data_IF_164088006323
#
_entry.id   IF_164088006323
#
_cell.length_a   1.000
_cell.length_b   1.000
_cell.length_c   1.000
_cell.angle_alpha   90.00
_cell.angle_beta   90.00
_cell.angle_gamma   90.00
#
_symmetry.space_group_name_H-M   'P 1'
#
loop_
_entity.id
_entity.type
_entity.pdbx_description
1 polymer ?
#
# COMPACT_ATOMS: atom_id res chain seq x y z
N UNK A 1 -18.35 -65.72 36.10
CA UNK A 1 -16.90 -65.33 35.77
C UNK A 1 -16.98 -64.02 35.59
N UNK A 2 -16.47 -62.71 36.14
CA UNK A 2 -16.54 -61.91 36.49
C UNK A 2 -16.25 -60.61 35.19
N UNK A 3 -17.21 -59.80 35.63
CA UNK A 3 -16.67 -57.99 34.50
C UNK A 3 -15.97 -57.27 34.81
N UNK A 4 -14.91 -56.62 34.49
CA UNK A 4 -14.25 -55.40 35.13
C UNK A 4 -14.31 -54.30 34.66
N UNK A 5 -14.86 -53.47 35.49
CA UNK A 5 -15.41 -52.10 35.53
C UNK A 5 -14.19 -51.24 34.71
N UNK A 6 -15.03 -50.49 33.63
CA UNK A 6 -14.12 -49.20 32.62
C UNK A 6 -14.09 -48.12 33.62
N UNK A 7 -13.12 -47.60 33.60
CA UNK A 7 -12.74 -46.27 33.98
C UNK A 7 -13.04 -44.99 33.11
N UNK A 8 -13.44 -43.80 33.29
CA UNK A 8 -13.87 -42.79 32.56
C UNK A 8 -12.20 -42.04 32.46
N UNK A 9 -11.95 -41.90 31.61
CA UNK A 9 -10.80 -40.62 31.79
C UNK A 9 -11.37 -39.06 32.08
N UNK A 10 -10.53 -38.45 32.94
CA UNK A 10 -11.14 -37.33 33.54
C UNK A 10 -10.64 -35.71 32.64
N UNK A 11 -11.27 -35.06 32.59
CA UNK A 11 -11.29 -33.50 31.55
C UNK A 11 -10.33 -32.77 32.35
N UNK A 12 -9.66 -32.90 31.15
CA UNK A 12 -8.39 -31.85 30.68
C UNK A 12 -9.01 -30.12 30.91
N UNK A 13 -7.91 -29.56 31.91
CA UNK A 13 -8.44 -27.93 32.25
C UNK A 13 -8.09 -27.45 30.97
N UNK A 14 -8.47 -26.26 30.69
CA UNK A 14 -8.32 -25.16 29.77
C UNK A 14 -7.18 -24.05 30.11
N UNK A 15 -5.92 -23.55 29.67
CA UNK A 15 -5.52 -22.73 30.06
C UNK A 15 -5.92 -21.36 29.79
N UNK A 16 -5.63 -20.83 30.93
CA UNK A 16 -6.26 -19.44 30.88
C UNK A 16 -5.30 -18.48 30.30
N UNK A 17 -6.56 -17.53 29.38
CA UNK A 17 -5.70 -16.13 28.74
C UNK A 17 -5.04 -14.88 30.03
N UNK A 18 -3.98 -14.69 29.57
CA UNK A 18 -3.73 -13.16 29.94
C UNK A 18 -4.36 -12.33 29.85
N UNK A 19 -5.16 -11.83 31.42
CA UNK A 19 -5.88 -10.23 30.95
C UNK A 19 -4.61 -9.00 30.63
N UNK A 20 -5.00 -8.29 29.65
CA UNK A 20 -4.15 -7.16 29.68
C UNK A 20 -4.79 -6.20 30.37
N UNK A 21 -4.45 -5.54 31.23
CA UNK A 21 -5.15 -4.51 32.15
C UNK A 21 -4.89 -3.03 31.33
N UNK A 22 -6.26 -2.71 31.70
CA UNK A 22 -6.35 -1.28 30.63
C UNK A 22 -6.28 0.08 31.65
N UNK A 23 -4.82 0.84 31.52
CA UNK A 23 -4.60 1.87 32.07
C UNK A 23 -5.51 3.18 31.45
N UNK A 24 -6.81 3.72 32.31
CA UNK A 24 -7.07 4.73 32.00
C UNK A 24 -6.81 6.08 32.43
N UNK A 25 -6.05 6.43 31.12
CA UNK A 25 -5.60 8.22 31.44
C UNK A 25 -7.15 9.14 31.61
N UNK A 26 -7.12 9.73 32.43
CA UNK A 26 -8.14 11.02 33.23
C UNK A 26 -7.26 12.11 32.06
N UNK A 27 -8.60 12.79 31.48
CA UNK A 27 -8.54 13.97 31.26
C UNK A 27 -8.58 15.41 31.81
N UNK A 28 -8.31 15.64 32.04
CA UNK A 28 -8.94 16.92 33.05
C UNK A 28 -9.10 18.37 32.29
N UNK A 29 -9.94 18.85 32.38
CA UNK A 29 -10.93 20.44 31.83
C UNK A 29 -10.41 20.87 32.90
N UNK A 30 -10.11 22.08 32.17
CA UNK A 30 -10.36 23.27 32.45
C UNK A 30 -10.78 24.56 32.14
N UNK A 31 -11.68 24.86 32.69
CA UNK A 31 -12.70 25.70 32.29
C UNK A 31 -12.06 27.36 32.60
N UNK A 32 -12.10 28.37 31.71
CA UNK A 32 -11.59 29.43 32.02
C UNK A 32 -12.72 30.62 31.27
N UNK A 33 -13.02 31.50 32.18
CA UNK A 33 -14.19 32.52 31.82
C UNK A 33 -14.30 33.41 31.20
N UNK A 34 -15.31 33.51 30.84
CA UNK A 34 -15.65 35.06 29.76
C UNK A 34 -15.71 36.23 30.56
N UNK A 35 -15.20 37.25 30.28
CA UNK A 35 -15.71 38.85 31.00
C UNK A 35 -16.00 39.90 29.74
N UNK A 36 -16.72 40.46 29.84
CA UNK A 36 -17.58 41.39 29.28
C UNK A 36 -17.06 42.73 29.30
N UNK A 37 -16.66 43.18 28.53
CA UNK A 37 -16.35 45.19 28.74
C UNK A 37 -16.92 45.81 27.34
N UNK A 38 -17.68 46.53 27.58
CA UNK A 38 -18.83 47.25 26.54
C UNK A 38 -17.54 48.61 26.37
N UNK A 39 -17.52 49.40 25.34
CA UNK A 39 -17.13 50.42 25.13
C UNK A 39 -17.59 51.09 23.55
N UNK A 40 -18.40 51.64 23.29
CA UNK A 40 -18.78 52.31 22.19
C UNK A 40 -17.63 53.56 22.07
N UNK A 41 -16.69 54.18 21.01
CA UNK A 41 -16.85 55.14 20.23
C UNK A 41 -16.22 54.87 19.00
N UNK A 42 -16.93 56.37 18.46
CA UNK A 42 -16.71 56.30 16.56
C UNK A 42 -15.46 57.45 16.89
N UNK A 43 -15.19 57.12 15.70
CA UNK A 43 -14.17 58.16 15.24
C UNK A 43 -13.27 57.93 13.57
N UNK A 44 -13.90 58.35 12.64
CA UNK A 44 -13.64 58.19 11.05
C UNK A 44 -13.22 60.04 11.08
N UNK A 45 -11.70 60.11 10.44
CA UNK A 45 -11.19 59.61 9.10
C UNK A 45 -9.64 59.97 9.27
N UNK A 46 -9.14 59.62 8.44
CA UNK A 46 -8.43 59.76 6.87
C UNK A 46 -7.75 59.11 6.41
N UNK A 47 -7.96 59.18 5.10
CA UNK A 47 -7.23 58.18 4.25
C UNK A 47 -5.95 58.85 3.70
N UNK A 48 -4.54 58.44 3.99
CA UNK A 48 -3.38 58.62 3.01
C UNK A 48 -3.11 58.48 1.89
N UNK A 49 -2.89 59.08 0.77
CA UNK A 49 -2.74 58.59 -0.58
C UNK A 49 -1.84 57.55 -0.72
N UNK A 50 -1.70 56.90 -1.94
CA UNK A 50 -1.56 56.08 -2.49
C UNK A 50 -0.11 56.20 -2.39
N UNK A 51 0.69 55.35 -1.90
CA UNK A 51 2.48 55.50 -2.16
C UNK A 51 2.07 54.25 -3.03
N UNK A 52 2.60 54.58 -4.21
CA UNK A 52 3.06 53.28 -5.21
C UNK A 52 4.28 51.97 -4.71
N UNK A 53 4.44 51.31 -3.67
CA UNK A 53 5.28 50.63 -3.68
C UNK A 53 5.57 50.05 -5.23
N UNK A 54 6.83 49.97 -5.58
CA UNK A 54 7.99 49.52 -6.60
C UNK A 54 7.78 47.86 -5.97
N UNK A 55 7.58 46.88 -6.21
CA UNK A 55 7.24 45.48 -6.20
C UNK A 55 8.18 45.16 -7.13
N UNK A 56 9.36 45.35 -6.34
CA UNK A 56 10.80 44.47 -7.28
C UNK A 56 10.56 43.24 -7.41
N UNK A 57 10.11 43.12 -8.92
CA UNK A 57 10.34 41.96 -9.47
C UNK A 57 11.71 41.38 -9.29
N UNK A 58 11.39 40.17 -7.60
CA UNK A 58 12.00 39.24 -7.52
C UNK A 58 12.70 38.56 -8.63
N UNK A 59 13.63 37.90 -8.90
CA UNK A 59 14.15 37.59 -10.14
C UNK A 59 13.61 36.02 -9.96
N UNK A 60 12.97 35.72 -10.97
CA UNK A 60 12.39 34.01 -10.64
C UNK A 60 13.44 33.19 -10.40
N UNK A 61 13.16 32.47 -9.24
CA UNK A 61 14.59 30.87 -9.17
C UNK A 61 14.57 30.67 -10.87
N UNK A 62 15.62 30.49 -10.95
CA UNK A 62 16.48 29.74 -11.86
C UNK A 62 15.96 28.41 -12.29
N UNK A 63 15.07 28.31 -12.80
CA UNK A 63 14.69 26.97 -13.36
C UNK A 63 15.27 26.07 -13.28
N UNK A 64 16.76 25.50 -13.28
CA UNK A 64 17.44 24.55 -14.10
C UNK A 64 16.63 24.02 -14.71
N UNK A 65 17.41 23.37 -16.05
CA UNK A 65 16.63 22.90 -16.78
C UNK A 65 16.36 20.97 -16.90
N UNK A 66 14.53 21.19 -16.50
CA UNK A 66 14.18 19.96 -16.14
C UNK A 66 15.17 18.74 -16.45
N UNK A 67 15.32 17.79 -15.59
CA UNK A 67 16.02 16.52 -16.79
C UNK A 67 15.14 16.11 -17.22
N UNK A 68 15.90 15.61 -18.48
CA UNK A 68 15.03 14.57 -19.51
C UNK A 68 13.73 13.59 -18.71
N UNK A 69 13.06 13.19 -19.36
CA UNK A 69 12.01 12.14 -19.14
C UNK A 69 13.09 10.55 -19.15
N UNK A 70 13.31 10.00 -18.06
CA UNK A 70 14.41 8.17 -18.15
C UNK A 70 13.61 7.69 -18.80
N UNK A 71 13.96 7.62 -20.07
CA UNK A 71 13.13 6.16 -20.56
C UNK A 71 13.23 4.88 -20.23
N UNK A 72 12.30 3.94 -19.61
CA UNK A 72 12.59 2.49 -19.67
C UNK A 72 13.03 1.99 -21.08
N UNK A 73 14.25 1.04 -20.69
CA UNK A 73 14.35 -0.29 -21.70
C UNK A 73 13.41 -0.87 -22.35
N UNK A 74 13.62 -1.21 -22.98
CA UNK A 74 12.18 -2.19 -23.33
C UNK A 74 12.08 -3.43 -22.74
N UNK A 75 10.49 -3.62 -22.13
CA UNK A 75 10.55 -4.38 -21.07
C UNK A 75 10.48 -4.49 -19.76
N UNK A 76 11.63 -3.18 -19.15
CA UNK A 76 11.21 -2.83 -18.09
C UNK A 76 9.99 -1.96 -17.72
N UNK A 77 10.33 -1.54 -16.36
CA UNK A 77 9.49 -0.51 -15.63
C UNK A 77 9.82 -0.13 -14.60
N UNK A 78 10.06 1.51 -15.08
CA UNK A 78 10.39 2.66 -14.10
C UNK A 78 10.11 2.44 -12.44
N UNK A 79 10.86 2.35 -11.58
CA UNK A 79 10.40 2.19 -9.73
C UNK A 79 11.14 4.05 -9.80
N UNK A 80 10.03 4.80 -9.20
CA UNK A 80 10.14 6.13 -8.32
C UNK A 80 10.45 5.45 -6.75
N UNK A 81 11.45 6.35 -5.98
CA UNK A 81 11.43 5.82 -4.81
C UNK A 81 11.63 7.12 -4.19
N UNK A 82 10.88 7.10 -3.01
CA UNK A 82 10.57 8.45 -2.56
C UNK A 82 11.65 9.01 -1.77
N UNK A 83 12.70 9.98 -1.28
CA UNK A 83 14.06 10.18 -0.68
C UNK A 83 13.34 10.92 0.80
N UNK A 84 11.93 10.59 1.04
CA UNK A 84 11.07 11.22 2.56
C UNK A 84 9.81 11.25 2.24
N UNK A 85 9.07 11.99 3.08
CA UNK A 85 7.76 12.40 2.79
C UNK A 85 7.79 13.17 1.96
N UNK A 86 7.09 13.66 0.55
CA UNK A 86 7.25 14.11 -0.61
C UNK A 86 5.50 14.85 -1.00
N UNK A 87 5.40 15.79 -1.26
CA UNK A 87 4.74 16.80 -2.09
C UNK A 87 3.79 15.60 -2.91
N UNK A 88 2.85 15.39 -3.39
CA UNK A 88 1.90 14.25 -3.97
C UNK A 88 1.11 15.84 -4.95
N UNK A 89 0.77 15.96 -6.20
CA UNK A 89 0.18 16.59 -6.95
C UNK A 89 -1.14 16.08 -7.94
N UNK A 90 -1.89 16.41 -8.16
CA UNK A 90 -3.29 15.81 -9.45
C UNK A 90 -2.45 16.32 -10.60
N UNK A 91 -1.73 17.28 -11.25
CA UNK A 91 -1.10 17.31 -12.39
C UNK A 91 0.40 17.83 -12.65
N UNK A 92 1.20 17.07 -13.11
CA UNK A 92 2.29 18.18 -13.23
C UNK A 92 2.25 19.79 -12.93
N UNK A 93 3.39 20.20 -12.20
CA UNK A 93 3.31 21.63 -12.11
C UNK A 93 2.53 22.56 -11.22
N UNK A 94 0.95 21.61 -11.02
CA UNK A 94 -0.18 22.08 -10.05
C UNK A 94 0.34 22.38 -8.50
N UNK A 95 -0.96 22.68 -8.11
CA UNK A 95 -0.44 22.74 -6.21
C UNK A 95 -0.70 21.40 -5.71
N UNK A 96 0.40 21.39 -5.19
CA UNK A 96 0.04 19.96 -4.08
C UNK A 96 -0.64 19.94 -3.30
N UNK A 97 -1.48 18.99 -3.58
CA UNK A 97 -3.15 18.07 -2.68
C UNK A 97 -2.49 17.33 -1.82
N UNK A 98 -1.50 17.29 -1.18
CA UNK A 98 -1.46 16.12 -0.11
C UNK A 98 0.14 15.83 0.11
N UNK A 99 0.51 14.50 0.08
CA UNK A 99 1.42 13.94 0.58
C UNK A 99 2.13 12.15 0.09
N UNK A 100 2.97 12.21 -0.30
CA UNK A 100 3.13 10.40 -0.30
C UNK A 100 4.24 10.36 0.76
N UNK A 101 3.79 9.51 1.85
CA UNK A 101 4.70 9.14 2.35
C UNK A 101 6.27 8.55 2.08
N UNK A 102 7.49 8.79 2.83
CA UNK A 102 8.94 8.23 2.60
C UNK A 102 8.77 6.42 3.04
N UNK A 103 7.52 6.15 4.14
CA UNK A 103 7.59 4.67 4.55
C UNK A 103 6.22 4.02 4.32
N UNK A 104 6.14 2.88 3.85
CA UNK A 104 4.60 2.45 3.77
C UNK A 104 4.57 1.23 4.61
N UNK A 105 3.77 0.76 5.98
CA UNK A 105 4.41 0.05 7.12
C UNK A 105 5.65 -0.39 7.25
N UNK A 106 6.55 0.35 7.03
CA UNK A 106 7.92 0.41 7.60
C UNK A 106 8.68 0.27 6.43
N UNK A 107 8.28 -0.29 5.13
CA UNK A 107 9.05 -0.24 3.79
C UNK A 107 9.14 0.99 3.02
N UNK A 108 10.21 1.29 2.83
CA UNK A 108 10.63 2.70 1.14
C UNK A 108 8.96 2.41 0.49
N UNK A 109 8.60 3.68 0.28
CA UNK A 109 7.60 4.14 -0.94
C UNK A 109 8.33 3.75 -1.79
N UNK A 110 8.23 2.69 -2.85
CA UNK A 110 8.55 2.53 -4.09
C UNK A 110 7.65 2.40 -5.04
N UNK A 111 7.42 3.31 -5.80
CA UNK A 111 6.21 3.17 -6.78
C UNK A 111 6.72 3.07 -8.14
N UNK A 112 5.28 2.23 -9.15
CA UNK A 112 5.62 2.12 -10.60
C UNK A 112 5.16 3.52 -10.89
N UNK A 113 6.51 3.93 -11.77
CA UNK A 113 6.20 5.29 -12.95
C UNK A 113 5.16 4.61 -13.91
N UNK A 114 4.15 5.85 -14.64
CA UNK A 114 2.84 5.20 -15.14
C UNK A 114 3.01 6.67 -16.27
N UNK A 115 4.25 7.50 -16.39
CA UNK A 115 3.77 8.73 -16.80
C UNK A 115 4.74 9.43 -16.54
N UNK A 116 5.38 10.36 -17.30
CA UNK A 116 6.62 11.13 -17.08
C UNK A 116 6.49 13.10 -18.02
N UNK A 117 7.04 13.88 -18.03
CA UNK A 117 6.83 14.74 -18.09
C UNK A 117 8.03 15.99 -17.68
N UNK A 118 8.60 16.61 -18.60
CA UNK A 118 9.71 17.20 -17.92
C UNK A 118 10.00 17.75 -16.19
N UNK A 119 10.83 17.36 -15.32
CA UNK A 119 10.62 17.35 -14.30
C UNK A 119 9.85 16.33 -13.09
N UNK A 120 8.20 15.40 -13.47
CA UNK A 120 7.90 14.77 -13.16
C UNK A 120 7.85 13.76 -13.84
N UNK A 121 7.05 12.70 -12.49
CA UNK A 121 6.99 11.78 -12.63
C UNK A 121 5.51 11.21 -12.47
N UNK A 122 4.64 10.58 -12.95
CA UNK A 122 3.07 10.03 -12.65
C UNK A 122 3.50 8.78 -11.84
N UNK A 123 2.86 8.53 -10.87
CA UNK A 123 3.24 7.55 -9.95
C UNK A 123 1.72 6.47 -9.51
N UNK A 124 1.44 5.61 -9.44
CA UNK A 124 0.28 4.56 -8.89
C UNK A 124 1.26 5.02 -7.25
N UNK A 125 -0.07 5.33 -6.24
CA UNK A 125 -0.24 5.16 -5.10
C UNK A 125 -0.46 3.96 -4.41
N UNK A 126 -0.18 3.47 -3.52
CA UNK A 126 -0.43 2.25 -2.29
C UNK A 126 -1.84 2.71 -1.53
N UNK A 127 -2.05 3.93 -1.33
CA UNK A 127 -3.34 4.23 -0.67
C UNK A 127 -4.73 4.08 -1.35
N UNK A 128 -5.78 3.61 -0.30
CA UNK A 128 -6.99 3.99 -0.68
C UNK A 128 -7.41 4.87 -1.81
N UNK A 129 -8.42 4.99 -2.46
CA UNK A 129 -8.78 4.24 -3.51
C UNK A 129 -7.97 3.28 -4.47
N UNK A 130 -8.43 1.86 -4.56
CA UNK A 130 -7.70 1.09 -5.26
C UNK A 130 -7.47 1.97 -6.77
N UNK A 131 -6.00 1.94 -7.29
CA UNK A 131 -5.82 2.28 -8.70
C UNK A 131 -5.26 3.82 -8.20
N UNK A 132 -5.40 4.76 -7.25
CA UNK A 132 -5.29 6.07 -7.04
C UNK A 132 -3.79 6.53 -7.35
N UNK A 133 -3.40 7.44 -8.11
CA UNK A 133 -2.38 7.65 -8.65
C UNK A 133 -2.25 9.13 -8.24
N UNK A 134 -0.92 9.84 -8.49
CA UNK A 134 -0.33 11.47 -8.57
C UNK A 134 0.51 11.69 -9.43
N UNK A 135 1.01 12.62 -9.15
CA UNK A 135 2.15 13.00 -10.02
C UNK A 135 3.06 13.59 -9.12
N UNK A 136 4.51 13.58 -9.12
CA UNK A 136 5.77 13.92 -7.66
C UNK A 136 6.78 14.14 -8.73
N UNK A 137 7.54 15.19 -8.28
CA UNK A 137 8.69 15.91 -9.13
C UNK A 137 9.75 15.10 -9.36
N UNK A 138 10.44 15.14 -9.95
CA UNK A 138 11.49 14.16 -9.71
C UNK A 138 12.99 14.14 -9.04
N UNK A 139 12.90 15.67 -8.33
CA UNK A 139 14.16 16.05 -7.19
C UNK A 139 13.62 15.05 -6.35
N UNK A 140 12.47 14.64 -6.16
CA UNK A 140 11.93 13.97 -4.72
C UNK A 140 12.16 12.78 -4.84
N UNK A 141 12.13 12.13 -5.96
CA UNK A 141 12.51 10.93 -5.98
C UNK A 141 13.98 9.92 -6.59
N UNK A 142 14.15 8.72 -6.48
CA UNK A 142 15.26 8.05 -7.23
C UNK A 142 14.37 6.98 -7.74
N UNK A 143 15.27 7.15 -9.16
CA UNK A 143 14.47 6.09 -10.49
C UNK A 143 15.40 5.04 -10.43
N UNK A 144 14.96 3.86 -10.37
CA UNK A 144 15.38 2.57 -10.52
C UNK A 144 14.30 1.97 -11.44
N UNK A 145 14.82 0.62 -12.24
CA UNK A 145 14.14 -0.30 -13.06
C UNK A 145 14.04 -1.53 -12.62
N UNK A 146 12.69 -2.58 -12.84
CA UNK A 146 12.57 -3.64 -13.14
C UNK A 146 12.38 -4.52 -14.17
N UNK A 147 12.86 -5.59 -14.44
CA UNK A 147 12.65 -6.33 -15.49
C UNK A 147 11.31 -7.22 -15.92
N UNK A 148 10.80 -6.93 -14.09
CA UNK A 148 9.99 -8.16 -13.63
C UNK A 148 8.43 -7.53 -14.34
N UNK A 149 7.42 -8.00 -14.25
CA UNK A 149 6.07 -7.76 -13.90
C UNK A 149 5.47 -9.34 -13.57
N UNK A 150 4.31 -9.23 -12.56
CA UNK A 150 3.61 -10.15 -12.48
C UNK A 150 1.98 -9.69 -12.71
N UNK A 151 1.36 -11.10 -13.55
CA UNK A 151 0.37 -11.00 -13.86
C UNK A 151 -0.75 -12.27 -12.92
N UNK A 152 -1.79 -12.04 -12.64
CA UNK A 152 -2.58 -12.69 -11.70
C UNK A 152 -4.04 -12.73 -12.71
N UNK A 153 -4.45 -14.00 -13.12
CA UNK A 153 -5.62 -14.25 -13.61
C UNK A 153 -6.37 -14.86 -13.19
N UNK A 154 -7.69 -14.50 -12.52
CA UNK A 154 -8.61 -14.93 -11.60
C UNK A 154 -9.26 -16.30 -12.49
N UNK A 155 -10.03 -15.76 -13.45
CA UNK A 155 -10.35 -16.28 -13.96
C UNK A 155 -9.62 -18.18 -14.38
N UNK A 156 -8.65 -18.04 -14.97
CA UNK A 156 -7.72 -19.28 -14.69
C UNK A 156 -6.79 -19.40 -13.33
N UNK A 157 -6.96 -18.79 -12.42
CA UNK A 157 -7.20 -18.95 -11.17
C UNK A 157 -5.50 -19.28 -11.28
N UNK A 158 -4.27 -18.30 -11.94
CA UNK A 158 -2.97 -18.39 -11.99
C UNK A 158 -2.23 -17.26 -11.70
N UNK A 159 -1.28 -18.12 -11.25
CA UNK A 159 -0.29 -16.13 -11.57
C UNK A 159 0.81 -16.63 -11.85
N UNK A 160 1.02 -15.68 -13.25
CA UNK A 160 2.19 -15.44 -14.03
C UNK A 160 3.76 -14.47 -13.57
N UNK A 161 4.53 -14.98 -13.54
CA UNK A 161 6.03 -13.89 -13.37
C UNK A 161 6.48 -13.92 -14.79
N UNK A 162 6.78 -12.56 -15.24
CA UNK A 162 7.66 -12.12 -16.52
C UNK A 162 8.68 -11.64 -16.14
N UNK A 163 9.50 -12.01 -17.07
CA UNK A 163 10.92 -10.95 -17.10
C UNK A 163 11.53 -10.54 -18.51
N UNK A 164 11.73 -9.46 -18.35
CA UNK A 164 12.32 -8.85 -20.29
C UNK A 164 10.83 -8.77 -20.89
N UNK A 165 9.47 -9.16 -20.40
CA UNK A 165 8.43 -9.44 -21.79
C UNK A 165 8.17 -10.90 -21.59
N UNK A 166 9.03 -12.00 -21.41
CA UNK A 166 8.93 -13.28 -21.06
C UNK A 166 8.59 -13.58 -20.06
N UNK A 167 7.33 -14.65 -20.26
CA UNK A 167 7.01 -15.44 -18.81
C UNK A 167 8.04 -16.75 -18.71
N UNK A 168 8.24 -16.76 -17.31
CA UNK A 168 9.36 -16.93 -16.88
C UNK A 168 8.88 -18.41 -15.31
N UNK A 169 7.41 -18.18 -15.23
CA UNK A 169 6.52 -18.59 -14.26
C UNK A 169 5.16 -18.72 -14.66
N UNK A 170 4.88 -19.67 -14.53
CA UNK A 170 2.59 -20.00 -14.51
C UNK A 170 2.48 -20.71 -13.39
N UNK A 171 2.13 -20.88 -12.19
CA UNK A 171 1.92 -21.29 -10.92
C UNK A 171 -0.09 -21.19 -11.00
N UNK A 172 0.03 -22.02 -10.42
CA UNK A 172 -1.71 -22.10 -9.94
C UNK A 172 -1.45 -21.31 -8.64
N UNK A 173 -2.82 -21.04 -8.64
CA UNK A 173 -2.74 -19.92 -7.46
C UNK A 173 -4.46 -20.17 -6.92
N UNK A 174 -4.32 -20.00 -5.44
CA UNK A 174 -5.58 -19.98 -4.96
C UNK A 174 -5.83 -18.56 -4.16
N UNK A 175 -7.40 -18.10 -4.82
CA UNK A 175 -7.84 -16.84 -4.98
C UNK A 175 -8.62 -16.28 -4.05
N UNK A 176 -9.42 -15.41 -3.94
CA UNK A 176 -10.54 -14.61 -2.95
C UNK A 176 -11.57 -15.31 -3.46
N UNK A 177 -12.34 -15.65 -1.96
CA UNK A 177 -14.08 -16.27 -2.33
C UNK A 177 -14.91 -15.27 -3.32
N UNK A 178 -16.04 -15.86 -3.78
CA UNK A 178 -17.11 -14.49 -4.11
C UNK A 178 -17.74 -13.37 -2.95
N UNK A 179 -17.51 -13.66 -1.80
CA UNK A 179 -17.99 -12.92 -0.53
C UNK A 179 -16.63 -11.52 -0.59
N UNK A 180 -15.47 -12.54 -0.36
CA UNK A 180 -13.85 -11.21 -0.30
C UNK A 180 -13.18 -11.35 -1.49
N UNK A 181 -13.80 -10.83 -3.04
CA UNK A 181 -13.13 -11.61 -4.23
C UNK A 181 -11.43 -10.58 -4.08
N UNK A 182 -10.49 -11.24 -4.70
CA UNK A 182 -8.97 -10.70 -5.14
C UNK A 182 -9.85 -9.55 -5.87
N UNK A 183 -9.08 -7.98 -5.70
CA UNK A 183 -9.64 -6.83 -6.85
C UNK A 183 -8.92 -6.91 -7.85
N UNK A 184 -9.82 -6.69 -8.84
CA UNK A 184 -9.44 -6.53 -10.14
C UNK A 184 -8.01 -5.20 -10.63
N UNK A 185 -6.98 -5.18 -11.33
CA UNK A 185 -6.62 -3.61 -11.58
C UNK A 185 -5.32 -3.81 -12.10
N UNK A 186 -4.49 -2.76 -11.62
CA UNK A 186 -3.22 -2.75 -11.77
C UNK A 186 -2.84 -2.16 -10.14
N UNK A 187 -1.91 -2.68 -10.00
CA UNK A 187 -1.02 -2.52 -8.60
C UNK A 187 0.21 -2.74 -8.58
N UNK A 188 0.84 -3.08 -7.71
CA UNK A 188 2.44 -2.99 -7.52
C UNK A 188 2.84 -4.19 -5.81
N UNK A 189 4.38 -4.66 -6.09
CA UNK A 189 4.81 -5.19 -5.14
C UNK A 189 5.19 -3.99 -3.84
N UNK A 190 4.44 -3.93 -2.82
CA UNK A 190 4.37 -2.50 -1.81
C UNK A 190 5.55 -2.73 -1.21
N UNK A 191 5.93 -4.24 -0.44
CA UNK A 191 7.06 -4.87 0.40
C UNK A 191 7.02 -6.26 0.24
N UNK A 192 7.69 -6.45 1.10
CA UNK A 192 7.94 -8.03 1.66
C UNK A 192 7.90 -7.95 3.31
N UNK A 193 7.45 -8.98 3.61
CA UNK A 193 7.12 -8.70 5.01
C UNK A 193 7.28 -10.28 5.87
N UNK A 194 8.07 -10.22 6.96
CA UNK A 194 8.18 -11.41 7.65
C UNK A 194 7.11 -12.51 7.59
N UNK A 195 7.16 -13.74 7.70
CA UNK A 195 5.87 -14.99 7.78
C UNK A 195 5.51 -14.51 9.02
N UNK A 196 4.17 -14.50 9.94
CA UNK A 196 3.72 -15.05 11.11
C UNK A 196 3.77 -16.06 11.28
N UNK A 197 3.62 -17.46 10.20
CA UNK A 197 4.08 -18.58 10.46
C UNK A 197 4.17 -19.43 9.15
N UNK A 198 4.59 -20.55 9.71
CA UNK A 198 4.86 -21.28 8.37
C UNK A 198 4.03 -21.49 7.44
N UNK A 199 2.73 -21.94 7.43
CA UNK A 199 1.33 -21.83 6.90
C UNK A 199 1.55 -20.64 5.75
N UNK A 200 1.82 -19.43 5.84
CA UNK A 200 2.27 -18.60 5.30
C UNK A 200 3.38 -18.29 4.24
N UNK A 201 4.60 -19.31 4.36
CA UNK A 201 5.43 -19.79 3.51
C UNK A 201 6.77 -18.99 4.27
N UNK A 202 7.93 -18.30 3.28
CA UNK A 202 9.19 -17.89 3.93
C UNK A 202 8.63 -16.27 3.94
N UNK A 203 7.72 -15.96 3.29
CA UNK A 203 7.71 -14.23 3.67
C UNK A 203 6.09 -14.03 3.43
N UNK A 204 5.53 -13.11 2.88
CA UNK A 204 4.38 -12.44 2.98
C UNK A 204 4.60 -11.34 1.55
N UNK A 205 4.72 -11.42 0.07
CA UNK A 205 4.73 -10.54 -1.15
C UNK A 205 3.72 -9.52 -0.71
N UNK A 206 3.38 -8.47 0.07
CA UNK A 206 2.37 -7.73 0.07
C UNK A 206 2.13 -6.71 -1.12
N UNK A 207 0.99 -6.60 -1.65
CA UNK A 207 0.70 -5.81 -2.68
C UNK A 207 0.13 -4.62 -2.47
N UNK A 208 -0.01 -3.31 -3.39
CA UNK A 208 -1.03 -2.27 -2.91
C UNK A 208 -2.21 -2.90 -3.26
N UNK A 209 -2.91 -3.83 -3.72
CA UNK A 209 -4.23 -3.78 -3.53
C UNK A 209 -4.91 -3.72 -2.62
N UNK A 210 -5.91 -2.93 -2.17
CA UNK A 210 -6.61 -2.96 -0.91
C UNK A 210 -8.04 -4.01 -1.20
N UNK A 211 -8.34 -5.25 -0.05
CA UNK A 211 -9.67 -5.46 -0.07
C UNK A 211 -11.02 -4.31 -0.50
N UNK A 212 -11.85 -4.76 -1.63
CA UNK A 212 -12.79 -3.93 -1.76
C UNK A 212 -14.43 -4.06 -0.89
N UNK A 213 -14.03 -5.62 -0.46
CA UNK A 213 -15.03 -6.02 0.79
C UNK A 213 -14.76 -5.76 2.12
N UNK A 214 -13.46 -6.25 2.48
CA UNK A 214 -12.88 -5.55 4.04
C UNK A 214 -12.50 -4.59 4.26
N UNK A 215 -12.62 -3.58 5.02
CA UNK A 215 -12.09 -2.64 5.14
C UNK A 215 -11.32 -2.49 6.04
N UNK A 216 -11.63 -3.49 7.05
CA UNK A 216 -10.54 -3.53 8.69
C UNK A 216 -10.02 -5.06 8.75
N UNK A 217 -8.81 -5.21 8.68
CA UNK A 217 -8.69 -6.66 9.08
C UNK A 217 -8.16 -6.82 10.07
N UNK A 218 -8.82 -7.48 11.12
CA UNK A 218 -7.98 -7.99 12.37
C UNK A 218 -7.73 -6.51 13.22
N UNK A 219 -8.62 -5.63 13.11
CA UNK A 219 -8.29 -4.26 13.76
C UNK A 219 -6.71 -3.36 13.32
N UNK A 220 -6.84 -3.71 12.14
CA UNK A 220 -5.28 -3.20 11.35
C UNK A 220 -5.55 -1.42 10.77
N UNK A 221 -6.70 -1.29 10.59
CA UNK A 221 -7.40 -0.42 10.30
C UNK A 221 -7.51 -0.91 8.50
N UNK A 222 -7.05 -1.50 8.29
CA UNK A 222 -7.01 -1.46 6.63
C UNK A 222 -7.32 -2.99 6.74
N UNK A 223 -7.48 -3.94 5.34
CA UNK A 223 -6.92 -4.80 4.05
C UNK A 223 -6.63 -4.77 3.16
N UNK A 224 -5.33 -5.63 3.46
CA UNK A 224 -4.18 -5.34 2.12
C UNK A 224 -4.18 -6.64 1.85
N UNK A 225 -4.25 -7.23 0.44
CA UNK A 225 -4.08 -7.68 -0.80
C UNK A 225 -2.45 -8.31 -0.31
N UNK A 226 -2.16 -9.54 -0.08
CA UNK A 226 -0.60 -10.45 0.10
C UNK A 226 -0.89 -11.38 -0.93
N UNK A 227 0.60 -11.95 -1.20
CA UNK A 227 0.55 -13.17 -1.57
C UNK A 227 1.91 -14.15 -0.83
N UNK A 228 1.16 -15.00 -0.93
CA UNK A 228 1.75 -15.74 0.36
C UNK A 228 1.67 -17.59 0.41
N UNK A 229 2.31 -17.98 0.83
CA UNK A 229 1.77 -19.85 0.83
C UNK A 229 0.39 -20.24 0.94
N UNK A 230 -0.03 -21.25 1.25
CA UNK A 230 -1.05 -22.33 1.01
C UNK A 230 -2.03 -22.45 2.68
N UNK A 231 -1.55 -21.74 3.54
CA UNK A 231 -1.98 -21.81 5.28
C UNK A 231 -3.21 -23.59 5.40
N UNK A 232 -2.63 -23.92 4.71
CA UNK A 232 -3.33 -25.65 4.84
C UNK A 232 -3.94 -26.33 3.73
N UNK A 233 -4.40 -25.23 2.82
CA UNK A 233 -5.07 -25.43 1.39
C UNK A 233 -4.46 -26.07 0.32
N UNK A 234 -3.39 -26.56 0.47
CA UNK A 234 -2.29 -26.68 -0.90
C UNK A 234 -2.56 -27.77 -1.79
N UNK A 235 -3.75 -28.42 -1.28
CA UNK A 235 -3.92 -29.80 -1.93
C UNK A 235 -5.64 -28.90 -2.97
N UNK A 236 -6.12 -27.90 -2.45
CA UNK A 236 -6.86 -27.67 -3.22
C UNK A 236 -5.96 -26.03 -4.86
N UNK A 237 -5.22 -25.87 -4.50
CA UNK A 237 -4.59 -24.97 -5.49
C UNK A 237 -4.33 -25.68 -6.38
N UNK A 238 -4.79 -26.00 -7.75
CA UNK A 238 -4.76 -26.14 -9.38
C UNK A 238 -5.53 -27.26 -9.35
N UNK A 239 -6.66 -27.62 -8.70
CA UNK A 239 -7.49 -28.40 -8.76
C UNK A 239 -8.66 -28.06 -9.19
N UNK A 240 -9.12 -26.24 -9.66
CA UNK A 240 -10.16 -25.43 -10.11
C UNK A 240 -10.83 -25.51 -8.92
N UNK A 241 -11.33 -24.12 -8.68
CA UNK A 241 -12.37 -23.61 -8.03
C UNK A 241 -11.90 -23.10 -6.86
N UNK A 242 -10.13 -23.03 -6.84
CA UNK A 242 -9.42 -22.16 -6.43
C UNK A 242 -9.76 -20.85 -5.35
N UNK A 243 -10.65 -20.52 -4.70
CA UNK A 243 -11.76 -19.47 -4.33
C UNK A 243 -11.21 -19.60 -2.82
N UNK A 244 -10.20 -19.62 -1.86
CA UNK A 244 -9.91 -20.11 -0.55
C UNK A 244 -9.82 -19.15 0.30
N UNK A 245 -9.21 -18.04 0.13
CA UNK A 245 -8.90 -16.85 0.92
C UNK A 245 -10.09 -15.61 1.01
N UNK A 246 -9.74 -14.78 1.48
CA UNK A 246 -10.40 -13.47 2.25
C UNK A 246 -9.65 -12.20 1.16
N UNK A 247 -9.34 -12.78 -0.06
CA UNK A 247 -9.11 -12.16 -1.12
C UNK A 247 -7.71 -11.86 -1.46
N UNK A 248 -6.68 -12.40 -0.48
CA UNK A 248 -5.01 -13.43 -0.57
C UNK A 248 -4.86 -14.46 -2.01
N UNK A 249 -3.55 -13.89 -2.27
CA UNK A 249 -3.65 -15.21 -2.96
C UNK A 249 -2.81 -15.73 -3.00
N UNK A 250 -2.67 -17.06 -2.73
CA UNK A 250 -2.30 -18.30 -2.36
C UNK A 250 -1.30 -19.14 -3.11
N UNK A 251 0.28 -19.07 -3.62
CA UNK A 251 0.67 -20.29 -4.13
C UNK A 251 1.14 -21.20 -3.40
N UNK A 252 1.65 -22.50 -3.84
CA UNK A 252 2.49 -23.45 -3.50
C UNK A 252 3.86 -23.14 -3.14
N UNK A 253 4.54 -23.24 -2.11
CA UNK A 253 5.87 -22.78 -1.47
C UNK A 253 6.72 -22.70 -2.02
N UNK A 254 7.01 -23.83 -3.41
CA UNK A 254 7.94 -23.65 -4.08
C UNK A 254 8.03 -22.52 -4.93
N UNK A 255 6.68 -22.21 -5.42
CA UNK A 255 6.70 -20.66 -6.48
C UNK A 255 6.28 -19.84 -5.81
N UNK A 256 5.93 -19.88 -4.91
CA UNK A 256 5.77 -18.74 -4.05
C UNK A 256 7.50 -18.36 -3.82
N UNK A 257 8.10 -19.01 -3.82
CA UNK A 257 9.89 -18.53 -3.39
C UNK A 257 10.65 -18.56 -4.26
N UNK A 258 10.37 -18.02 -5.62
CA UNK A 258 10.19 -17.63 -7.27
C UNK A 258 10.19 -16.21 -7.17
N UNK A 259 9.21 -15.93 -6.31
CA UNK A 259 9.07 -14.12 -6.36
C UNK A 259 9.92 -13.75 -5.20
N UNK A 260 11.42 -14.03 -4.83
CA UNK A 260 11.77 -13.60 -3.85
C UNK A 260 12.58 -12.36 -4.35
N UNK A 261 13.14 -12.92 -5.74
CA UNK A 261 14.31 -11.84 -6.78
C UNK A 261 13.33 -10.56 -7.45
N UNK A 262 11.94 -10.77 -7.11
CA UNK A 262 11.09 -9.43 -7.41
C UNK A 262 11.34 -8.14 -6.63
N UNK A 263 11.34 -7.25 -7.26
CA UNK A 263 12.24 -6.02 -6.77
C UNK A 263 10.43 -5.48 -5.91
N UNK A 264 10.45 -4.71 -4.49
CA UNK A 264 9.55 -3.62 -4.27
C UNK A 264 9.42 -2.36 -5.71
N UNK A 265 7.85 -1.76 -6.10
CA UNK A 265 7.36 -1.25 -6.99
C UNK A 265 7.71 -2.14 -8.12
N UNK A 266 7.29 -3.26 -8.82
CA UNK A 266 7.40 -4.36 -9.72
C UNK A 266 5.65 -4.48 -9.82
N UNK A 267 4.87 -3.92 -11.40
CA UNK A 267 4.08 -3.81 -11.32
C UNK A 267 3.45 -5.20 -11.33
N UNK A 268 2.03 -5.12 -11.07
CA UNK A 268 1.22 -6.63 -10.59
C UNK A 268 -0.38 -5.88 -11.77
N UNK A 269 -0.52 -6.50 -12.24
CA UNK A 269 -2.02 -6.72 -13.34
C UNK A 269 -2.93 -7.75 -12.69
N UNK A 270 -3.83 -7.66 -11.96
CA UNK A 270 -4.81 -8.78 -11.77
C UNK A 270 -6.12 -8.81 -12.86
N UNK A 271 -6.34 -9.57 -13.57
CA UNK A 271 -7.53 -9.74 -14.46
C UNK A 271 -8.45 -10.82 -14.21
N UNK A 272 -9.74 -10.17 -14.28
CA UNK A 272 -10.86 -11.43 -14.06
C UNK A 272 -11.67 -12.23 -15.17
#
# INVERSE_FOLDING_TARGET
>A
MRTPSGRRPSASAKPGRPRIAAGLLTAAAIAAAASLATGCSHLEPARPAAAAARVHAGTAPDHGTAPDPVAAPAGWSLIATTKGTIPRFAAAGGRADGTVPGRWYGGLSSLPVIGQQPGWFRVRLVTRPNGSTAWVRAADVTITATPYRIVVDLAAEHLRLYRLGKEIMNAAAGIGTRQDPTPTGHYFVAMFEESPSAGYGPFILVTSAHSDAISDWEGSGDAVIGIHGPLGDGSQIGTGGAALSHGCIRLQLPDLARLRPVPVGTPITIIG
#
